data_IF_159714902786
#
_entry.id   IF_159714902786
#
_cell.length_a   1.000
_cell.length_b   1.000
_cell.length_c   1.000
_cell.angle_alpha   90.00
_cell.angle_beta   90.00
_cell.angle_gamma   90.00
#
_symmetry.space_group_name_H-M   'P 1'
#
loop_
_entity.id
_entity.type
_entity.pdbx_description
1 polymer ?
#
# COMPACT_ATOMS: atom_id res chain seq x y z
N UNK A 1 35.01 -83.92 56.96
CA UNK A 1 33.63 -83.28 56.87
C UNK A 1 34.36 -82.64 55.53
N UNK A 2 33.94 -83.31 54.70
CA UNK A 2 34.65 -82.36 52.54
C UNK A 2 33.34 -81.80 52.52
N UNK A 3 33.98 -80.49 52.25
CA UNK A 3 32.38 -79.47 51.42
C UNK A 3 32.77 -79.46 49.99
N UNK A 4 32.10 -80.24 48.86
CA UNK A 4 32.24 -79.76 47.51
C UNK A 4 31.42 -78.42 47.11
N UNK A 5 31.96 -77.49 46.35
CA UNK A 5 31.52 -76.01 45.80
C UNK A 5 31.48 -76.39 44.56
N UNK A 6 30.32 -76.20 44.21
CA UNK A 6 29.95 -76.90 42.72
C UNK A 6 30.25 -75.55 41.60
N UNK A 7 30.71 -76.40 40.74
CA UNK A 7 30.87 -75.02 39.31
C UNK A 7 29.92 -74.69 38.73
N UNK A 8 30.03 -73.33 38.85
CA UNK A 8 29.04 -72.18 38.21
C UNK A 8 29.84 -72.29 36.78
N UNK A 9 28.86 -72.79 35.60
CA UNK A 9 29.64 -71.93 34.13
C UNK A 9 29.68 -70.50 34.08
N UNK A 10 30.21 -69.89 33.57
CA UNK A 10 30.98 -68.85 32.89
C UNK A 10 30.07 -68.68 31.81
N UNK A 11 28.54 -68.44 31.80
CA UNK A 11 27.74 -68.19 30.81
C UNK A 11 28.43 -66.55 29.49
N UNK A 12 29.48 -66.64 28.85
CA UNK A 12 30.23 -65.85 28.07
C UNK A 12 28.58 -65.19 27.34
N UNK A 13 28.14 -64.13 27.79
CA UNK A 13 27.71 -62.95 26.60
C UNK A 13 28.29 -62.63 25.89
N UNK A 14 27.88 -63.08 24.25
CA UNK A 14 28.20 -62.13 23.16
C UNK A 14 27.16 -60.95 22.94
N UNK A 15 28.31 -60.03 23.48
CA UNK A 15 27.01 -59.23 23.50
C UNK A 15 27.55 -58.51 21.70
N UNK A 16 26.31 -59.06 20.49
CA UNK A 16 26.41 -58.67 19.52
C UNK A 16 26.29 -57.44 18.90
N UNK A 17 27.11 -56.64 19.29
CA UNK A 17 26.96 -55.16 18.62
C UNK A 17 26.08 -55.21 16.82
N UNK A 18 24.59 -54.93 17.03
CA UNK A 18 24.05 -54.64 15.95
C UNK A 18 24.43 -53.21 15.58
N UNK A 19 25.70 -53.39 14.48
CA UNK A 19 25.59 -52.17 13.67
C UNK A 19 24.37 -51.75 12.53
N UNK A 20 23.46 -51.02 13.30
CA UNK A 20 22.32 -50.80 12.25
C UNK A 20 23.24 -49.62 11.38
N UNK A 21 22.82 -49.80 10.37
CA UNK A 21 22.86 -48.70 9.18
C UNK A 21 22.15 -47.87 9.27
N UNK A 22 22.55 -46.80 10.10
CA UNK A 22 21.95 -45.75 9.52
C UNK A 22 21.49 -45.11 8.66
N UNK A 23 20.48 -45.33 8.13
CA UNK A 23 19.62 -44.92 6.75
C UNK A 23 19.76 -43.44 7.54
N UNK A 24 20.60 -42.52 6.77
CA UNK A 24 20.30 -41.32 6.71
C UNK A 24 19.47 -41.06 5.43
N UNK A 25 17.91 -41.01 5.89
CA UNK A 25 17.01 -40.29 4.61
C UNK A 25 17.47 -39.10 4.89
N UNK A 26 18.03 -38.69 3.60
CA UNK A 26 18.31 -37.74 3.33
C UNK A 26 17.25 -36.98 2.62
N UNK A 27 16.26 -36.78 3.05
CA UNK A 27 14.97 -35.94 2.36
C UNK A 27 15.92 -35.22 1.77
N UNK A 28 15.52 -35.06 -0.04
CA UNK A 28 15.60 -34.42 -0.95
C UNK A 28 14.66 -33.38 -0.72
N UNK A 29 14.40 -32.21 0.00
CA UNK A 29 14.02 -30.70 0.14
C UNK A 29 14.20 -29.86 -0.83
N UNK A 30 14.93 -29.86 -2.09
CA UNK A 30 15.31 -29.09 -2.56
C UNK A 30 14.21 -29.15 -3.65
N UNK A 31 12.85 -30.11 -3.57
CA UNK A 31 12.11 -30.23 -4.55
C UNK A 31 10.79 -29.48 -3.21
N UNK A 32 10.60 -29.29 -2.26
CA UNK A 32 9.76 -28.89 -1.64
C UNK A 32 9.60 -27.19 -1.24
N UNK A 33 8.13 -26.66 -1.44
CA UNK A 33 7.62 -25.35 -1.82
C UNK A 33 8.41 -24.99 -0.89
N UNK A 34 8.55 -23.13 -0.83
CA UNK A 34 8.98 -22.36 0.30
C UNK A 34 7.45 -22.17 1.04
N UNK A 35 7.43 -21.62 2.19
CA UNK A 35 6.58 -21.85 3.10
C UNK A 35 6.25 -19.80 3.27
N UNK A 36 5.36 -19.28 2.51
CA UNK A 36 5.47 -18.01 2.75
C UNK A 36 4.45 -17.77 4.23
N UNK A 37 4.72 -17.11 4.88
CA UNK A 37 3.97 -16.82 6.31
C UNK A 37 4.19 -15.44 6.39
N UNK A 38 2.96 -14.70 6.14
CA UNK A 38 2.73 -12.97 6.11
C UNK A 38 2.11 -12.48 7.44
N UNK A 39 2.37 -11.77 8.37
CA UNK A 39 1.57 -11.23 9.06
C UNK A 39 1.03 -9.61 8.27
N UNK A 40 -0.01 -9.46 8.96
CA UNK A 40 -0.82 -8.19 8.84
C UNK A 40 -1.07 -7.37 9.56
N UNK A 41 -1.04 -7.82 10.66
CA UNK A 41 -1.41 -7.15 12.08
C UNK A 41 -3.16 -6.58 11.92
N UNK A 42 -3.68 -7.45 11.39
CA UNK A 42 -5.28 -6.64 10.91
C UNK A 42 -5.26 -6.13 9.73
N UNK A 43 -5.76 -6.57 8.57
CA UNK A 43 -6.16 -5.91 7.38
C UNK A 43 -7.22 -4.79 7.70
N UNK A 44 -7.18 -3.59 7.46
CA UNK A 44 -7.93 -2.51 7.67
C UNK A 44 -9.52 -2.70 6.18
N UNK A 45 -9.42 -3.35 5.75
CA UNK A 45 -9.84 -3.62 4.56
C UNK A 45 -9.87 -4.62 3.65
N UNK A 46 -10.96 -5.34 3.00
CA UNK A 46 -10.80 -6.58 1.98
C UNK A 46 -9.33 -6.28 0.83
N UNK A 47 -8.28 -7.45 0.64
CA UNK A 47 -7.27 -6.70 0.58
C UNK A 47 -7.09 -8.23 -1.00
N UNK A 48 -6.44 -7.93 -2.04
CA UNK A 48 -5.88 -8.43 -2.59
C UNK A 48 -4.35 -8.63 -2.69
N UNK A 49 -3.99 -10.24 -2.81
CA UNK A 49 -3.08 -10.66 -2.85
C UNK A 49 -2.24 -11.46 -4.25
N UNK A 50 -1.63 -10.76 -4.56
CA UNK A 50 -0.82 -11.27 -5.72
C UNK A 50 0.78 -11.56 -5.40
N UNK A 51 0.67 -12.70 -5.94
CA UNK A 51 1.92 -13.23 -5.42
C UNK A 51 2.56 -14.00 -6.45
N UNK A 52 3.81 -13.44 -7.28
CA UNK A 52 4.63 -14.06 -8.13
C UNK A 52 5.62 -15.35 -7.55
N UNK A 53 5.61 -15.71 -7.94
CA UNK A 53 6.80 -17.11 -7.93
C UNK A 53 7.11 -18.35 -9.19
N UNK A 54 8.25 -18.35 -9.88
CA UNK A 54 8.51 -19.15 -10.54
C UNK A 54 8.01 -19.38 -11.69
N UNK A 55 7.42 -17.86 -12.38
CA UNK A 55 6.50 -17.34 -13.31
C UNK A 55 5.30 -17.44 -13.37
N UNK A 56 4.52 -17.86 -12.25
CA UNK A 56 3.39 -18.02 -12.29
C UNK A 56 2.88 -17.06 -10.82
N UNK A 57 1.62 -16.62 -11.45
CA UNK A 57 0.94 -15.04 -10.71
C UNK A 57 -0.15 -16.12 -9.79
N UNK A 58 0.02 -15.86 -8.48
CA UNK A 58 -1.21 -16.50 -7.79
C UNK A 58 -2.40 -15.15 -7.44
N UNK A 59 -3.28 -15.31 -7.38
CA UNK A 59 -4.62 -14.09 -6.93
C UNK A 59 -5.26 -14.85 -5.16
N UNK A 60 -5.07 -13.82 -4.55
CA UNK A 60 -5.92 -14.43 -3.21
C UNK A 60 -6.51 -13.18 -2.91
N UNK A 61 -8.06 -13.33 -2.28
CA UNK A 61 -8.67 -12.35 -1.68
C UNK A 61 -8.59 -12.16 -0.20
N UNK A 62 -8.02 -11.69 0.69
CA UNK A 62 -8.06 -11.57 1.85
C UNK A 62 -9.51 -10.57 2.67
N UNK A 63 -10.01 -11.37 3.56
CA UNK A 63 -11.19 -10.67 4.11
C UNK A 63 -10.47 -9.26 5.17
N UNK A 64 -11.35 -8.15 5.07
CA UNK A 64 -10.26 -7.37 6.41
C UNK A 64 -10.64 -7.89 8.06
N UNK A 65 -9.88 -7.70 8.90
CA UNK A 65 -9.11 -8.16 9.73
C UNK A 65 -7.95 -9.37 9.62
N UNK A 66 -7.88 -9.85 8.45
CA UNK A 66 -6.74 -10.97 8.47
C UNK A 66 -5.90 -10.23 9.09
N UNK A 67 -5.50 -11.25 9.87
CA UNK A 67 -3.94 -11.13 10.94
C UNK A 67 -2.40 -11.67 10.04
N UNK A 68 -2.57 -13.40 9.63
CA UNK A 68 -1.75 -13.75 8.88
C UNK A 68 -2.29 -14.55 8.32
N UNK A 69 -1.46 -14.60 7.34
CA UNK A 69 -1.54 -16.03 5.90
C UNK A 69 -0.31 -16.75 5.59
N UNK A 70 -0.76 -17.81 5.26
CA UNK A 70 0.46 -18.73 4.90
C UNK A 70 0.11 -19.04 3.64
N UNK A 71 1.11 -19.45 2.75
CA UNK A 71 1.04 -19.95 1.40
C UNK A 71 2.02 -20.99 1.02
N UNK A 72 1.90 -21.50 0.32
CA UNK A 72 3.16 -22.34 -0.56
C UNK A 72 3.07 -21.94 -1.87
N UNK A 73 4.52 -21.48 -1.97
CA UNK A 73 5.54 -21.11 -3.36
C UNK A 73 6.18 -22.05 -4.01
N UNK A 74 6.94 -21.64 -5.24
CA UNK A 74 8.19 -22.12 -5.47
C UNK A 74 8.99 -21.27 -5.03
N UNK A 75 9.93 -22.61 -4.82
CA UNK A 75 11.09 -22.15 -3.90
C UNK A 75 11.69 -20.35 -5.09
N UNK A 76 13.17 -19.65 -5.03
CA UNK A 76 13.76 -18.85 -5.86
C UNK A 76 12.82 -17.41 -5.35
N UNK A 77 13.13 -16.88 -6.55
CA UNK A 77 12.41 -15.16 -5.96
C UNK A 77 10.84 -15.18 -5.99
N UNK A 78 10.42 -14.60 -5.20
CA UNK A 78 9.07 -14.04 -4.56
C UNK A 78 8.61 -12.48 -5.23
N UNK A 79 7.63 -12.14 -5.57
CA UNK A 79 7.14 -11.02 -5.18
C UNK A 79 6.12 -11.34 -4.69
N UNK A 80 5.64 -9.89 -4.01
CA UNK A 80 4.03 -9.99 -3.16
C UNK A 80 3.45 -8.71 -3.39
N UNK A 81 2.84 -8.06 -4.29
CA UNK A 81 1.65 -7.39 -3.84
C UNK A 81 0.86 -7.61 -2.97
N UNK A 82 0.35 -6.45 -2.18
CA UNK A 82 -0.88 -6.37 -1.43
C UNK A 82 -1.54 -5.22 -1.94
N UNK A 83 -3.11 -4.85 -1.80
CA UNK A 83 -3.72 -4.05 -2.56
C UNK A 83 -5.12 -3.79 -1.93
N UNK A 84 -5.73 -2.95 -1.55
CA UNK A 84 -7.15 -2.33 -0.59
C UNK A 84 -6.98 -1.28 -1.16
N UNK A 85 -8.73 -1.10 -1.46
CA UNK A 85 -9.42 -2.50 -1.94
C UNK A 85 -9.51 -3.61 -3.69
N UNK A 86 -9.77 -4.72 -3.43
CA UNK A 86 -9.13 -5.59 -4.02
C UNK A 86 -9.53 -4.60 -6.17
N UNK A 87 -10.82 -4.13 -6.22
CA UNK A 87 -11.42 -3.75 -7.53
C UNK A 87 -10.55 -2.80 -7.88
N UNK A 88 -9.91 -2.00 -7.26
CA UNK A 88 -8.86 -1.15 -7.91
C UNK A 88 -7.85 -1.04 -8.43
N UNK A 89 -7.35 -2.79 -8.49
CA UNK A 89 -6.15 -3.14 -9.13
C UNK A 89 -6.58 -4.27 -9.89
N UNK A 90 -6.36 -4.63 -11.27
CA UNK A 90 -6.32 -5.53 -12.53
C UNK A 90 -4.80 -6.68 -12.43
N UNK A 91 -4.99 -7.59 -12.42
CA UNK A 91 -3.35 -8.51 -12.55
C UNK A 91 -2.86 -8.23 -13.97
N UNK A 92 -1.53 -7.77 -13.92
CA UNK A 92 -0.85 -7.22 -14.89
C UNK A 92 -0.71 -6.00 -15.80
N UNK A 93 -2.05 -5.14 -15.19
CA UNK A 93 -2.20 -4.07 -15.77
C UNK A 93 -2.04 -2.68 -14.93
N UNK A 94 -2.21 -3.16 -13.35
CA UNK A 94 -1.97 -2.05 -12.13
C UNK A 94 -3.25 -1.34 -12.04
N UNK A 95 -3.04 -0.58 -11.97
CA UNK A 95 -4.75 0.52 -11.42
C UNK A 95 -4.68 1.76 -12.48
N UNK A 96 -5.29 2.16 -13.18
CA UNK A 96 -5.50 3.01 -13.70
C UNK A 96 -6.85 3.65 -13.64
N UNK A 97 -6.52 5.53 -12.87
CA UNK A 97 -7.70 6.18 -12.75
C UNK A 97 -8.23 6.78 -13.98
N UNK A 98 -9.50 6.33 -14.20
CA UNK A 98 -9.87 7.13 -15.67
C UNK A 98 -10.23 8.93 -15.50
N UNK A 99 -9.63 9.02 -16.56
CA UNK A 99 -9.98 10.65 -16.83
C UNK A 99 -11.40 11.14 -15.90
N UNK A 100 -11.72 11.91 -15.20
CA UNK A 100 -12.87 12.58 -14.42
C UNK A 100 -13.13 11.87 -13.03
N UNK A 101 -12.48 11.04 -12.61
CA UNK A 101 -12.72 10.23 -11.34
C UNK A 101 -11.89 10.42 -10.41
N UNK A 102 -12.28 10.07 -9.23
CA UNK A 102 -11.31 10.01 -8.14
C UNK A 102 -10.22 9.06 -8.11
N UNK A 103 -9.31 9.34 -6.95
CA UNK A 103 -8.49 8.08 -7.05
C UNK A 103 -8.94 7.67 -6.02
N UNK A 104 -9.01 6.08 -6.30
CA UNK A 104 -9.92 5.69 -5.14
C UNK A 104 -9.04 5.55 -3.37
N UNK A 105 -9.54 4.81 -2.04
CA UNK A 105 -8.76 4.76 -1.48
C UNK A 105 -7.85 3.65 -1.19
N UNK A 106 -6.68 3.93 -1.84
CA UNK A 106 -5.75 2.70 -2.02
C UNK A 106 -4.59 2.79 -0.82
N UNK A 107 -4.65 1.31 -0.63
CA UNK A 107 -3.19 0.82 0.26
C UNK A 107 -2.85 -0.32 -0.37
N UNK A 108 -1.55 0.31 -0.14
CA UNK A 108 -0.52 -0.52 -1.08
C UNK A 108 0.63 -1.13 -0.26
N UNK A 109 1.27 -2.43 -0.77
CA UNK A 109 2.40 -2.87 0.07
C UNK A 109 2.89 -3.70 -1.10
N UNK A 110 4.54 -3.20 -1.51
CA UNK A 110 5.38 -4.57 -2.24
C UNK A 110 5.92 -5.10 -1.35
N UNK A 111 6.40 -6.09 -1.40
CA UNK A 111 7.97 -6.65 -1.07
C UNK A 111 8.55 -7.54 -1.91
N UNK A 112 9.59 -8.38 -1.68
CA UNK A 112 10.40 -9.01 -2.27
C UNK A 112 11.32 -9.71 -2.03
N UNK A 113 11.44 -11.04 -2.07
CA UNK A 113 12.04 -11.94 -1.24
C UNK A 113 12.72 -12.85 -2.23
N UNK A 114 14.36 -12.12 -2.69
CA UNK A 114 15.41 -12.73 -3.56
C UNK A 114 15.30 -14.64 -2.97
N UNK A 115 15.80 -15.33 -3.64
CA UNK A 115 16.17 -16.64 -2.91
C UNK A 115 15.73 -17.23 -1.82
N UNK A 116 13.86 -16.76 -1.50
CA UNK A 116 13.15 -17.96 -1.37
C UNK A 116 13.36 -18.87 -0.71
N UNK A 117 13.76 -19.62 0.17
CA UNK A 117 14.21 -21.18 1.00
C UNK A 117 13.25 -21.92 1.34
N UNK A 118 13.32 -22.67 2.32
CA UNK A 118 12.20 -23.35 2.87
C UNK A 118 11.06 -22.90 3.52
N UNK A 119 11.53 -21.53 4.26
CA UNK A 119 10.82 -20.47 4.73
C UNK A 119 10.91 -18.84 4.72
N UNK A 120 9.67 -18.62 4.77
CA UNK A 120 10.15 -16.61 4.85
C UNK A 120 8.78 -16.50 5.79
N UNK A 121 9.40 -15.43 6.73
CA UNK A 121 8.20 -14.72 7.66
C UNK A 121 8.50 -13.68 7.45
N UNK A 122 7.48 -12.75 7.11
CA UNK A 122 7.18 -11.16 6.91
C UNK A 122 6.17 -10.65 7.70
N UNK A 123 6.39 -8.98 8.18
CA UNK A 123 5.18 -8.36 8.73
C UNK A 123 5.15 -7.42 7.57
N UNK A 124 3.45 -7.40 7.10
CA UNK A 124 3.39 -6.81 5.60
C UNK A 124 2.30 -5.77 6.06
N UNK A 125 2.96 -4.45 6.11
CA UNK A 125 2.41 -3.25 6.30
C UNK A 125 1.73 -2.53 4.97
N UNK A 126 0.42 -2.42 4.97
CA UNK A 126 -0.21 -2.01 3.62
C UNK A 126 0.15 -0.36 3.99
N UNK A 127 0.40 0.73 3.05
CA UNK A 127 0.74 2.11 2.98
C UNK A 127 -0.39 2.94 2.21
N UNK A 128 -0.97 3.89 2.69
CA UNK A 128 -1.21 4.50 2.24
C UNK A 128 -1.17 5.37 1.39
N UNK A 129 -1.79 5.03 -0.30
CA UNK A 129 -1.21 5.76 -1.60
C UNK A 129 -1.93 6.88 -1.95
N UNK A 130 -2.58 7.56 -1.32
CA UNK A 130 -3.63 8.16 -1.64
C UNK A 130 -3.80 9.73 -0.85
N UNK A 131 -4.16 11.06 -0.73
CA UNK A 131 -4.19 12.07 0.06
C UNK A 131 -5.36 12.29 -0.28
N UNK A 132 -6.31 12.90 0.83
CA UNK A 132 -7.78 12.81 1.03
C UNK A 132 -7.85 14.56 1.20
N UNK A 133 -8.06 15.20 -0.01
CA UNK A 133 -7.99 17.21 0.07
C UNK A 133 -9.68 17.27 0.50
N UNK A 134 -9.47 17.90 1.98
CA UNK A 134 -10.87 18.61 1.62
C UNK A 134 -10.98 19.95 1.38
N UNK A 135 -11.92 20.20 0.50
CA UNK A 135 -11.36 22.04 0.06
C UNK A 135 -12.77 22.77 0.35
N UNK A 136 -12.60 23.59 1.35
CA UNK A 136 -14.00 24.89 1.10
C UNK A 136 -13.39 25.91 0.82
N UNK A 137 -14.47 26.41 0.23
CA UNK A 137 -14.33 28.20 -0.75
C UNK A 137 -15.22 28.68 0.41
N UNK A 138 -14.99 29.96 0.78
CA UNK A 138 -15.96 30.64 1.49
C UNK A 138 -16.08 32.30 0.15
N UNK A 139 -17.22 32.40 0.17
CA UNK A 139 -17.35 33.24 -0.79
C UNK A 139 -18.31 34.43 0.25
N UNK A 140 -18.00 35.89 0.21
CA UNK A 140 -18.49 36.60 1.12
C UNK A 140 -20.46 37.19 0.88
N UNK A 141 -20.67 36.11 -0.36
CA UNK A 141 -22.27 36.71 -1.16
C UNK A 141 -23.57 35.73 -1.51
N UNK A 142 -22.90 34.27 -0.43
CA UNK A 142 -23.82 33.13 -0.67
C UNK A 142 -23.21 31.93 -1.71
N UNK A 143 -24.28 31.78 -2.20
CA UNK A 143 -23.73 29.72 -2.98
C UNK A 143 -22.33 29.90 -3.98
N UNK A 144 -21.66 29.66 -3.60
CA UNK A 144 -20.28 29.22 -4.33
C UNK A 144 -20.66 28.59 -5.89
N UNK A 145 -20.17 29.86 -7.17
CA UNK A 145 -21.08 28.86 -8.59
C UNK A 145 -20.08 28.41 -8.82
N UNK A 146 -18.48 28.09 -8.46
CA UNK A 146 -17.31 27.58 -8.74
C UNK A 146 -17.81 26.06 -8.78
N UNK A 147 -16.99 25.23 -9.98
CA UNK A 147 -17.03 24.29 -9.60
C UNK A 147 -14.88 24.21 -9.43
N UNK A 148 -14.82 22.81 -9.01
CA UNK A 148 -13.27 22.56 -8.76
C UNK A 148 -12.59 21.96 -9.49
N UNK A 149 -11.08 21.74 -10.41
CA UNK A 149 -10.86 20.35 -11.00
C UNK A 149 -9.19 20.64 -9.82
N UNK A 150 -8.92 19.37 -9.48
CA UNK A 150 -7.55 18.89 -9.46
C UNK A 150 -7.09 18.20 -10.54
N UNK A 151 -6.03 18.83 -10.94
CA UNK A 151 -4.59 18.62 -11.98
C UNK A 151 -3.52 17.61 -11.05
N UNK A 152 -3.09 16.33 -11.68
CA UNK A 152 -1.77 15.86 -11.43
C UNK A 152 -1.14 15.03 -12.14
N UNK A 153 0.23 14.45 -11.59
CA UNK A 153 0.58 14.19 -12.94
C UNK A 153 0.91 12.03 -12.64
N UNK A 154 0.28 11.79 -11.75
CA UNK A 154 -0.09 10.01 -11.47
C UNK A 154 -1.43 9.73 -11.82
N UNK A 155 -1.40 8.73 -12.92
CA UNK A 155 -3.18 8.36 -13.57
C UNK A 155 -3.20 6.74 -13.24
N UNK A 156 -2.16 6.35 -11.81
CA UNK A 156 -2.52 5.12 -11.71
C UNK A 156 -1.30 4.68 -10.73
N UNK A 157 -1.17 3.50 -10.61
CA UNK A 157 -0.19 2.52 -10.44
C UNK A 157 -0.01 1.58 -11.26
N UNK A 158 1.32 1.00 -11.68
CA UNK A 158 2.07 0.03 -12.60
C UNK A 158 1.79 -1.21 -11.68
N UNK A 159 1.42 -2.35 -12.35
CA UNK A 159 1.41 -3.89 -12.47
C UNK A 159 2.46 -4.36 -11.02
N UNK A 160 3.29 -3.25 -10.61
CA UNK A 160 4.67 -3.41 -9.80
C UNK A 160 3.94 -2.47 -8.74
N UNK A 161 3.10 -1.64 -8.61
CA UNK A 161 2.55 -1.05 -7.32
C UNK A 161 3.33 0.45 -7.21
N UNK A 162 3.82 0.53 -8.24
CA UNK A 162 4.75 1.98 -8.54
C UNK A 162 3.85 3.24 -9.15
N UNK A 163 4.16 3.88 -8.78
CA UNK A 163 2.61 5.33 -9.41
C UNK A 163 3.29 5.51 -10.73
N UNK A 164 2.37 5.42 -11.69
CA UNK A 164 2.16 5.15 -13.24
C UNK A 164 2.27 7.09 -13.64
N UNK A 165 2.74 7.51 -14.79
CA UNK A 165 2.99 8.58 -14.83
C UNK A 165 2.12 8.73 -16.09
N UNK A 166 1.17 10.09 -15.76
CA UNK A 166 0.02 10.24 -16.29
C UNK A 166 -1.31 11.46 -15.84
N UNK A 167 -1.89 11.95 -17.07
CA UNK A 167 -2.40 13.00 -16.38
C UNK A 167 -3.83 12.51 -15.41
N UNK A 168 -4.17 12.93 -14.02
CA UNK A 168 -5.16 12.91 -13.16
C UNK A 168 -5.41 14.02 -13.25
N UNK A 169 -6.79 14.03 -13.78
CA UNK A 169 -8.09 15.10 -13.81
C UNK A 169 -8.74 15.13 -12.97
N UNK A 170 -9.67 15.23 -12.12
CA UNK A 170 -10.47 15.11 -11.00
C UNK A 170 -11.54 16.20 -11.00
N UNK A 171 -12.77 16.59 -11.34
CA UNK A 171 -14.06 17.88 -11.02
C UNK A 171 -14.73 17.46 -10.19
N UNK A 172 -14.79 18.72 -9.55
CA UNK A 172 -16.11 18.53 -8.48
C UNK A 172 -16.77 19.61 -8.41
N UNK A 173 -18.12 19.65 -7.63
CA UNK A 173 -18.55 20.79 -7.50
C UNK A 173 -18.53 20.89 -5.65
N UNK A 174 -18.33 21.90 -5.01
CA UNK A 174 -18.86 22.14 -3.92
C UNK A 174 -20.29 22.09 -3.63
N UNK A 175 -20.44 21.09 -2.20
CA UNK A 175 -22.18 21.49 -2.14
C UNK A 175 -22.30 23.30 -1.08
N UNK A 176 -23.25 23.20 -0.68
CA UNK A 176 -23.98 24.51 -0.08
C UNK A 176 -23.44 25.25 0.68
N UNK A 177 -22.56 24.31 1.73
CA UNK A 177 -21.36 24.94 2.59
C UNK A 177 -20.09 25.18 1.85
N UNK A 178 -20.22 25.48 0.57
CA UNK A 178 -18.68 25.55 -0.07
C UNK A 178 -17.85 24.73 -0.11
N UNK A 179 -17.94 23.01 0.43
CA UNK A 179 -17.26 21.93 1.07
C UNK A 179 -17.58 20.94 -0.16
N UNK A 180 -16.00 20.70 -0.36
CA UNK A 180 -15.96 18.92 -1.26
C UNK A 180 -14.74 18.37 -0.70
N UNK A 181 -14.82 17.40 -1.15
CA UNK A 181 -13.73 15.75 -1.23
C UNK A 181 -13.01 15.73 -2.99
N UNK A 182 -12.11 15.55 -2.44
CA UNK A 182 -10.78 14.92 -3.94
C UNK A 182 -9.78 13.54 -3.07
N UNK A 183 -9.71 12.60 -3.64
CA UNK A 183 -8.98 11.78 -3.26
C UNK A 183 -7.77 11.80 -5.04
N UNK A 184 -6.59 11.98 -4.19
CA UNK A 184 -5.50 12.37 -5.41
C UNK A 184 -4.40 11.48 -5.12
N UNK A 185 -4.05 11.05 -6.53
CA UNK A 185 -3.05 9.69 -5.68
C UNK A 185 -1.72 10.25 -5.33
N UNK A 186 -0.75 9.57 -4.91
CA UNK A 186 0.65 10.35 -4.70
C UNK A 186 1.38 10.62 -6.03
N UNK A 187 1.89 11.86 -6.00
CA UNK A 187 2.15 12.07 -7.04
C UNK A 187 3.79 12.45 -7.19
N UNK A 188 4.36 12.43 -8.07
CA UNK A 188 5.92 12.39 -8.28
C UNK A 188 6.31 13.26 -7.96
N UNK A 189 6.21 14.91 -8.31
CA UNK A 189 6.74 16.26 -7.32
C UNK A 189 5.44 17.49 -7.17
N UNK A 190 6.04 18.55 -7.02
CA UNK A 190 4.99 19.46 -6.59
C UNK A 190 4.04 19.82 -7.73
N UNK A 191 3.82 19.22 -8.84
CA UNK A 191 2.86 19.55 -10.08
C UNK A 191 1.61 19.85 -9.73
N UNK A 192 0.83 19.18 -8.57
CA UNK A 192 -0.46 19.30 -8.37
C UNK A 192 -1.10 21.08 -8.69
N UNK A 193 -2.66 20.84 -8.99
CA UNK A 193 -3.12 22.16 -9.17
C UNK A 193 -4.17 21.79 -8.40
N UNK A 194 -4.96 23.35 -8.35
CA UNK A 194 -6.17 23.13 -8.11
C UNK A 194 -6.96 24.36 -9.15
N UNK A 195 -7.59 24.29 -9.52
CA UNK A 195 -8.32 25.11 -10.95
C UNK A 195 -9.54 25.11 -10.27
N UNK A 196 -10.24 26.56 -10.33
CA UNK A 196 -11.36 27.21 -9.73
C UNK A 196 -12.18 27.54 -11.32
N UNK A 197 -13.43 27.05 -11.78
CA UNK A 197 -13.53 26.77 -12.83
C UNK A 197 -15.12 27.49 -13.05
N UNK A 198 -15.55 28.80 -13.72
CA UNK A 198 -17.13 29.32 -13.43
C UNK A 198 -17.53 28.47 -15.02
N UNK A 199 -18.11 27.74 -15.07
CA UNK A 199 -18.74 26.76 -16.12
C UNK A 199 -17.89 25.73 -16.58
N UNK A 200 -17.00 26.17 -17.43
CA UNK A 200 -15.97 25.50 -18.02
C UNK A 200 -14.84 26.31 -18.07
N UNK A 201 -14.95 27.35 -18.14
CA UNK A 201 -13.77 28.68 -18.05
C UNK A 201 -13.09 28.42 -16.62
N UNK A 202 -11.75 28.12 -16.27
CA UNK A 202 -10.58 28.42 -15.16
C UNK A 202 -10.84 30.00 -14.85
N UNK A 203 -11.06 30.23 -13.99
CA UNK A 203 -11.17 31.91 -13.60
C UNK A 203 -9.65 31.74 -12.86
N UNK A 204 -9.77 30.77 -11.86
CA UNK A 204 -8.67 31.20 -11.05
C UNK A 204 -7.86 29.63 -11.33
N UNK A 205 -6.30 29.29 -11.08
CA UNK A 205 -5.45 28.37 -10.61
C UNK A 205 -4.83 28.71 -8.88
N UNK A 206 -4.30 27.73 -8.44
CA UNK A 206 -3.30 27.62 -7.66
C UNK A 206 -2.58 26.25 -7.73
N UNK A 207 -1.14 27.04 -7.92
CA UNK A 207 -0.20 25.62 -7.56
C UNK A 207 0.08 24.89 -5.94
N UNK A 208 -0.72 24.40 -5.77
CA UNK A 208 -1.12 23.72 -4.77
C UNK A 208 -0.21 22.65 -4.26
N UNK A 209 0.27 22.03 -5.39
CA UNK A 209 1.05 21.26 -5.15
C UNK A 209 2.91 21.91 -4.29
N UNK A 210 3.07 23.14 -4.84
CA UNK A 210 4.10 24.54 -4.23
C UNK A 210 3.74 24.53 -2.53
N UNK A 211 2.38 25.11 -2.34
CA UNK A 211 1.92 25.19 -1.35
C UNK A 211 1.91 24.40 -0.66
N UNK A 212 1.74 23.12 -0.73
CA UNK A 212 1.55 21.60 -0.03
C UNK A 212 3.11 21.63 0.29
N UNK A 213 4.71 21.74 -0.40
CA UNK A 213 5.99 21.46 -0.07
C UNK A 213 6.02 23.04 0.55
N UNK A 214 5.62 23.94 0.56
CA UNK A 214 6.63 25.00 1.61
C UNK A 214 5.98 24.37 2.71
N UNK A 215 4.84 24.08 3.09
CA UNK A 215 3.87 23.83 4.11
C UNK A 215 4.56 22.48 4.73
N UNK A 216 5.92 21.82 4.07
CA UNK A 216 6.27 20.57 4.76
C UNK A 216 5.80 19.47 4.57
N UNK A 217 4.81 19.23 3.69
CA UNK A 217 3.81 18.14 3.36
C UNK A 217 4.93 17.08 2.39
N UNK A 218 5.23 15.74 2.43
CA UNK A 218 6.39 15.29 2.01
C UNK A 218 5.33 14.19 1.20
N UNK A 219 5.42 13.99 -0.05
CA UNK A 219 4.53 13.24 -1.24
C UNK A 219 5.45 11.82 -1.29
N UNK A 220 6.47 11.18 -0.43
CA UNK A 220 7.28 10.36 -0.61
C UNK A 220 7.63 9.60 0.90
N UNK A 221 6.86 10.57 1.88
CA UNK A 221 6.41 9.89 3.37
C UNK A 221 5.62 8.29 2.79
N UNK A 222 5.65 7.24 3.31
CA UNK A 222 4.78 5.80 3.45
C UNK A 222 3.30 6.02 3.70
N UNK A 223 2.99 6.48 4.38
CA UNK A 223 1.21 6.90 4.43
C UNK A 223 1.28 8.54 4.03
N UNK A 224 0.51 8.41 2.98
CA UNK A 224 0.15 10.45 2.52
C UNK A 224 -0.60 10.64 3.68
N UNK A 225 -0.46 12.03 4.07
CA UNK A 225 -1.44 12.70 5.16
C UNK A 225 -2.28 13.45 4.47
N UNK A 226 -3.78 13.79 5.01
CA UNK A 226 -4.93 13.95 4.62
C UNK A 226 -4.88 15.78 4.62
N UNK A 227 -5.30 16.91 3.82
CA UNK A 227 -5.24 17.96 3.74
C UNK A 227 -6.58 18.73 3.75
N UNK A 228 -6.91 19.38 5.00
CA UNK A 228 -7.95 20.49 4.68
C UNK A 228 -6.98 21.68 3.78
N UNK A 229 -8.00 22.34 2.47
CA UNK A 229 -7.50 23.44 1.72
C UNK A 229 -9.03 24.29 2.23
N UNK A 230 -8.51 25.52 2.69
CA UNK A 230 -9.34 26.03 2.55
C UNK A 230 -9.21 27.70 2.03
N UNK A 231 -10.22 27.90 1.06
CA UNK A 231 -9.68 29.25 -0.10
C UNK A 231 -10.81 30.06 0.41
N UNK A 232 -10.42 31.36 1.04
CA UNK A 232 -11.16 32.95 1.47
C UNK A 232 -10.78 33.52 0.38
N UNK A 233 -12.38 34.02 -0.51
CA UNK A 233 -12.09 34.87 -1.53
C UNK A 233 -12.06 36.21 -1.26
N UNK A 234 -12.90 36.83 0.16
CA UNK A 234 -13.22 38.17 0.41
C UNK A 234 -11.97 38.14 1.07
N UNK A 235 -10.76 37.48 1.44
CA UNK A 235 -9.51 37.93 2.57
C UNK A 235 -8.36 37.26 1.32
N UNK A 236 -8.40 36.90 0.33
CA UNK A 236 -7.49 36.58 -0.58
C UNK A 236 -6.50 35.68 0.01
N UNK A 237 -7.00 34.72 1.15
CA UNK A 237 -6.10 33.53 1.75
C UNK A 237 -6.41 32.32 1.51
N UNK A 238 -5.34 31.71 1.25
CA UNK A 238 -5.26 30.28 1.09
C UNK A 238 -4.77 29.34 2.06
N UNK A 239 -5.40 28.67 3.04
CA UNK A 239 -5.15 28.22 4.62
C UNK A 239 -4.97 26.42 4.24
N UNK A 240 -3.63 25.86 4.46
CA UNK A 240 -3.60 24.51 4.38
C UNK A 240 -3.42 23.88 5.86
N UNK A 241 -4.14 23.00 6.09
CA UNK A 241 -4.02 22.16 7.36
C UNK A 241 -3.90 20.62 7.23
N UNK A 242 -2.85 20.06 7.89
CA UNK A 242 -3.05 18.40 8.53
C UNK A 242 -2.78 18.12 9.99
N UNK A 243 -2.95 17.35 10.28
CA UNK A 243 -3.20 16.89 11.18
C UNK A 243 -1.84 17.83 12.30
N UNK A 244 -0.63 17.09 11.76
CA UNK A 244 0.35 18.23 12.36
C UNK A 244 1.12 19.78 11.98
N UNK A 245 0.23 20.05 11.23
CA UNK A 245 0.92 21.80 11.02
C UNK A 245 -0.72 21.88 10.20
N UNK A 246 -0.24 23.80 10.26
CA UNK A 246 -1.20 24.61 9.34
C UNK A 246 -0.51 25.74 8.93
N UNK A 247 -1.12 26.26 7.61
CA UNK A 247 0.12 27.61 6.69
C UNK A 247 -1.33 28.07 6.33
N UNK A 248 -0.88 29.13 6.06
CA UNK A 248 -1.76 30.30 5.63
C UNK A 248 -0.59 31.51 4.59
N UNK A 249 -1.52 31.13 2.76
CA UNK A 249 -0.62 32.01 1.99
C UNK A 249 -1.54 32.77 2.01
N UNK A 250 -1.40 34.10 1.03
CA UNK A 250 -1.79 35.44 0.72
C UNK A 250 -2.07 35.11 -0.95
N UNK A 251 -2.78 35.37 -1.80
CA UNK A 251 -2.93 35.55 -3.04
C UNK A 251 -3.55 36.84 -3.63
N UNK A 252 -3.23 36.95 -5.04
CA UNK A 252 -3.78 38.09 -5.29
C UNK A 252 -4.86 37.82 -6.54
N UNK A 253 -5.96 38.72 -6.19
CA UNK A 253 -6.91 38.94 -7.78
C UNK A 253 -6.94 39.96 -8.76
N UNK A 254 -6.44 39.27 -9.52
CA UNK A 254 -6.22 40.19 -10.78
C UNK A 254 -7.66 39.74 -11.46
N UNK A 255 -8.22 41.39 -11.71
CA UNK A 255 -9.34 41.60 -12.42
C UNK A 255 -9.16 42.20 -13.77
#
# INVERSE_FOLDING_TARGET
MKWKFPQVPVFTCILGLVFLPGCSIREDRDSCPCQLVLDFGGLPAETLLLTEAGGDVRRDTLPAGTGSWRMAVPRGDVRLLAVSPPAAFRSGEGLRIPEGEACPELWLAVRQYPGAGEEVRDSVRLHKEHARLQIRIRSAGGPVPYALTVVGNIAGYDAGGKPAPGSFRYRMRPDATGSCVACVPRQADNSLMLEVLEGNSPVRSFALGEYLAESGYDWTAPDLADVSVEIDYARTLLTLRSADWSQTFSFEIVI
#
